data_IF_635682555419
#
_entry.id   IF_635682555419
#
_cell.length_a   1.000
_cell.length_b   1.000
_cell.length_c   1.000
_cell.angle_alpha   90.00
_cell.angle_beta   90.00
_cell.angle_gamma   90.00
#
_symmetry.space_group_name_H-M   'P 1'
#
loop_
_entity.id
_entity.type
_entity.pdbx_description
1 polymer ?
#
# COMPACT_ATOMS: atom_id res chain seq x y z
N UNK A 1 15.51 12.92 66.93
CA UNK A 1 14.03 13.24 67.21
C UNK A 1 14.47 14.75 66.96
N UNK A 2 13.87 15.30 66.38
CA UNK A 2 14.67 17.06 65.94
C UNK A 2 14.40 16.71 64.03
N UNK A 3 13.44 16.94 63.41
CA UNK A 3 12.13 18.11 63.20
C UNK A 3 12.82 18.60 61.70
N UNK A 4 12.28 18.32 60.51
CA UNK A 4 10.88 18.87 59.85
C UNK A 4 11.70 19.80 58.86
N UNK A 5 11.87 19.73 58.18
CA UNK A 5 10.24 20.56 57.09
C UNK A 5 10.04 21.44 57.21
N UNK A 6 10.86 22.99 56.25
CA UNK A 6 10.10 23.96 55.94
C UNK A 6 10.61 24.83 55.12
N UNK A 7 10.46 24.85 53.52
CA UNK A 7 10.47 26.80 53.02
C UNK A 7 11.49 26.64 52.13
N UNK A 8 11.18 26.92 50.71
CA UNK A 8 11.02 27.74 49.55
C UNK A 8 12.20 28.87 49.58
N UNK A 9 12.13 29.13 48.18
CA UNK A 9 12.72 29.96 47.32
C UNK A 9 13.61 29.49 46.70
N UNK A 10 13.77 29.79 45.03
CA UNK A 10 13.49 31.11 44.29
C UNK A 10 14.91 31.10 43.98
N UNK A 11 15.73 31.15 43.11
CA UNK A 11 15.97 31.13 41.64
C UNK A 11 17.13 30.76 40.26
N UNK A 12 17.13 30.66 39.49
CA UNK A 12 17.84 31.13 38.46
C UNK A 12 19.44 30.49 38.25
N UNK A 13 19.40 29.52 37.45
CA UNK A 13 20.37 29.39 35.87
C UNK A 13 21.61 28.82 35.85
N UNK A 14 21.70 28.22 34.85
CA UNK A 14 23.43 27.93 34.41
C UNK A 14 23.62 26.59 34.38
N UNK A 15 23.95 25.29 33.13
CA UNK A 15 24.18 24.31 32.97
C UNK A 15 25.98 24.93 33.01
N UNK A 16 26.90 23.37 33.07
CA UNK A 16 26.46 22.68 31.60
C UNK A 16 27.01 21.26 31.81
N UNK A 17 26.33 20.21 31.06
CA UNK A 17 26.93 19.11 30.95
C UNK A 17 27.42 18.67 29.31
N UNK A 18 28.57 18.54 29.80
CA UNK A 18 29.39 17.97 28.47
C UNK A 18 28.87 16.25 28.78
N UNK A 19 28.79 16.09 26.92
CA UNK A 19 28.64 14.98 26.69
C UNK A 19 28.93 14.01 25.20
N UNK A 20 29.95 14.79 24.66
CA UNK A 20 30.87 14.57 23.52
C UNK A 20 30.68 12.82 23.18
N UNK A 21 30.20 12.55 21.96
CA UNK A 21 30.19 11.38 21.21
C UNK A 21 29.82 10.06 21.58
N UNK A 22 28.59 9.95 20.85
CA UNK A 22 27.95 8.67 19.96
C UNK A 22 27.56 8.95 18.59
N UNK A 23 28.39 9.93 17.90
CA UNK A 23 28.00 9.61 16.17
C UNK A 23 28.85 8.97 15.88
N UNK A 24 28.45 7.61 15.37
CA UNK A 24 28.68 6.48 14.41
C UNK A 24 28.08 5.44 14.19
N UNK A 25 26.63 5.06 14.26
CA UNK A 25 26.62 4.14 13.31
C UNK A 25 25.02 4.25 12.57
N UNK A 26 24.84 5.48 11.82
CA UNK A 26 23.78 5.07 10.39
C UNK A 26 24.34 5.61 9.15
N UNK A 27 23.97 4.77 8.10
CA UNK A 27 24.68 4.61 6.72
C UNK A 27 23.33 5.72 6.16
N UNK A 28 23.98 6.46 5.83
CA UNK A 28 23.48 7.51 4.61
C UNK A 28 23.37 6.84 3.66
N UNK A 29 22.35 5.96 3.37
CA UNK A 29 21.32 6.01 2.05
C UNK A 29 19.78 5.58 2.37
N UNK A 30 19.53 7.19 2.38
CA UNK A 30 18.16 7.35 1.63
C UNK A 30 18.41 8.23 0.80
N UNK A 31 18.19 8.27 -0.88
CA UNK A 31 18.22 9.57 -1.37
C UNK A 31 17.63 9.91 -1.12
N UNK A 32 17.20 11.39 -1.48
CA UNK A 32 16.25 12.43 -1.00
C UNK A 32 14.84 11.82 -1.88
N UNK A 33 14.08 11.49 -0.23
CA UNK A 33 13.05 10.54 -0.82
C UNK A 33 11.91 11.98 -1.56
N UNK A 34 12.05 11.59 -3.20
CA UNK A 34 11.70 13.29 -3.95
C UNK A 34 10.29 12.86 -3.74
N UNK A 35 9.17 14.04 -3.13
CA UNK A 35 7.99 13.71 -2.78
C UNK A 35 7.33 13.84 -4.44
N UNK A 36 6.47 12.81 -4.53
CA UNK A 36 5.39 12.63 -5.61
C UNK A 36 5.06 14.40 -6.08
N UNK A 37 5.40 14.64 -7.15
CA UNK A 37 5.34 16.01 -7.75
C UNK A 37 3.95 15.75 -8.06
N UNK A 38 2.89 14.65 -8.35
CA UNK A 38 1.58 14.28 -9.38
C UNK A 38 0.93 15.08 -8.58
N UNK A 39 0.42 16.21 -9.37
CA UNK A 39 -0.82 16.85 -9.16
C UNK A 39 -2.44 16.38 -9.02
N UNK A 40 -3.11 16.48 -8.69
CA UNK A 40 -4.78 15.61 -8.98
C UNK A 40 -5.16 15.95 -10.17
N UNK A 41 -4.59 17.29 -10.80
CA UNK A 41 -4.84 16.99 -12.10
C UNK A 41 -4.37 15.87 -12.97
N UNK A 42 -2.94 15.48 -12.70
CA UNK A 42 -2.35 14.86 -13.13
C UNK A 42 -2.78 13.19 -12.88
N UNK A 43 -3.54 13.13 -11.95
CA UNK A 43 -4.20 11.85 -11.52
C UNK A 43 -5.64 11.98 -12.19
N UNK A 44 -6.07 12.96 -12.43
CA UNK A 44 -7.73 12.46 -13.30
C UNK A 44 -7.18 12.15 -14.65
N UNK A 45 -5.97 13.03 -15.32
CA UNK A 45 -4.84 12.64 -16.96
C UNK A 45 -5.09 11.38 -16.83
N UNK A 46 -4.52 10.79 -16.08
CA UNK A 46 -3.93 9.10 -15.50
C UNK A 46 -5.49 8.80 -15.66
N UNK A 47 -6.73 8.99 -14.38
CA UNK A 47 -7.49 8.30 -15.09
C UNK A 47 -8.42 8.11 -16.53
N UNK A 48 -8.67 9.20 -17.07
CA UNK A 48 -9.67 9.49 -18.27
C UNK A 48 -8.52 8.53 -19.10
N UNK A 49 -7.54 8.28 -19.03
CA UNK A 49 -6.71 7.49 -20.12
C UNK A 49 -6.78 5.94 -19.98
N UNK A 50 -6.87 5.82 -18.77
CA UNK A 50 -6.71 3.80 -18.58
C UNK A 50 -8.16 3.78 -18.23
N UNK A 51 -9.07 4.12 -17.46
CA UNK A 51 -10.46 4.13 -17.20
C UNK A 51 -11.30 3.29 -18.27
N UNK A 52 -11.11 3.70 -19.79
CA UNK A 52 -11.95 2.99 -20.97
C UNK A 52 -10.94 1.75 -21.64
N UNK A 53 -9.71 1.55 -21.23
CA UNK A 53 -9.17 -0.43 -21.17
C UNK A 53 -9.45 -0.69 -19.67
N UNK A 54 -10.36 -0.68 -18.77
CA UNK A 54 -10.92 -1.46 -17.93
C UNK A 54 -12.68 -2.01 -18.55
N UNK A 55 -12.24 -3.31 -18.09
CA UNK A 55 -13.30 -3.95 -18.21
C UNK A 55 -14.19 -4.82 -17.41
N UNK A 56 -15.39 -5.12 -17.15
CA UNK A 56 -15.81 -6.70 -16.38
C UNK A 56 -15.58 -7.90 -16.78
N UNK A 57 -14.65 -8.64 -16.56
CA UNK A 57 -15.18 -10.14 -16.71
C UNK A 57 -15.61 -10.93 -16.12
N UNK A 58 -16.52 -11.61 -16.67
CA UNK A 58 -17.65 -12.94 -15.96
C UNK A 58 -17.15 -14.42 -16.68
N UNK A 59 -16.76 -14.93 -15.48
CA UNK A 59 -16.27 -16.45 -16.06
C UNK A 59 -17.54 -16.86 -15.85
N UNK A 60 -17.95 -18.48 -16.30
CA UNK A 60 -19.05 -19.20 -16.21
C UNK A 60 -18.18 -20.83 -16.20
N UNK A 61 -18.53 -21.49 -14.90
CA UNK A 61 -18.02 -22.79 -14.65
C UNK A 61 -19.19 -23.44 -15.44
N UNK A 62 -18.81 -23.70 -16.75
CA UNK A 62 -20.09 -25.11 -16.89
C UNK A 62 -20.44 -26.04 -15.70
N UNK A 63 -21.08 -26.67 -15.35
CA UNK A 63 -21.05 -28.27 -15.09
C UNK A 63 -21.19 -28.97 -15.87
N UNK A 64 -19.95 -29.82 -16.17
CA UNK A 64 -19.95 -31.18 -16.98
C UNK A 64 -21.06 -32.40 -16.43
N UNK A 65 -21.60 -33.38 -17.16
CA UNK A 65 -22.84 -34.34 -16.25
C UNK A 65 -21.63 -34.84 -15.13
N UNK A 66 -20.78 -34.87 -14.51
CA UNK A 66 -19.92 -35.16 -13.30
C UNK A 66 -19.76 -34.34 -12.48
N UNK A 67 -20.37 -33.71 -11.50
CA UNK A 67 -19.83 -33.70 -10.10
C UNK A 67 -19.35 -32.01 -9.81
N UNK A 68 -19.12 -30.92 -10.87
CA UNK A 68 -18.90 -29.93 -10.25
C UNK A 68 -20.46 -28.89 -10.16
N UNK A 69 -20.29 -28.67 -9.45
CA UNK A 69 -20.92 -27.22 -8.98
C UNK A 69 -20.96 -25.92 -10.40
N UNK A 70 -21.79 -25.60 -10.92
CA UNK A 70 -22.27 -24.26 -11.64
C UNK A 70 -21.74 -22.94 -10.63
N UNK A 71 -21.06 -22.12 -11.30
CA UNK A 71 -20.91 -20.52 -10.55
C UNK A 71 -20.42 -20.49 -11.94
N UNK A 72 -20.74 -18.94 -11.14
CA UNK A 72 -20.40 -17.70 -11.85
C UNK A 72 -19.63 -16.78 -11.04
N UNK A 73 -18.51 -16.40 -11.52
CA UNK A 73 -17.77 -15.15 -11.05
C UNK A 73 -17.54 -14.07 -12.14
N UNK A 74 -17.10 -13.18 -10.97
CA UNK A 74 -16.94 -11.42 -11.54
C UNK A 74 -15.53 -11.23 -10.80
N UNK A 75 -14.88 -10.53 -12.06
CA UNK A 75 -13.75 -9.95 -12.16
C UNK A 75 -13.31 -8.36 -12.93
N UNK A 76 -11.89 -7.92 -12.81
CA UNK A 76 -11.83 -7.15 -13.83
C UNK A 76 -10.69 -7.21 -14.38
N UNK A 77 -10.48 -6.96 -15.91
CA UNK A 77 -9.15 -6.87 -16.72
C UNK A 77 -9.20 -5.46 -17.21
N UNK A 78 -7.91 -5.44 -17.58
CA UNK A 78 -7.64 -4.58 -18.52
C UNK A 78 -7.49 -4.88 -20.31
N UNK A 79 -7.71 -4.15 -20.81
CA UNK A 79 -7.05 -4.15 -22.44
C UNK A 79 -5.97 -4.15 -22.89
N UNK A 80 -4.99 -4.69 -23.20
CA UNK A 80 -3.94 -4.54 -23.39
C UNK A 80 -3.35 -4.25 -24.68
N UNK A 81 -4.22 -4.85 -25.82
CA UNK A 81 -3.65 -5.19 -26.91
C UNK A 81 -5.39 -4.98 -27.70
N UNK A 82 -5.92 -3.66 -28.12
CA UNK A 82 -6.98 -4.18 -28.58
C UNK A 82 -7.03 -4.48 -30.21
N UNK A 83 -5.95 -4.68 -31.11
CA UNK A 83 -6.44 -4.98 -32.41
C UNK A 83 -5.98 -6.74 -32.31
N UNK A 84 -5.58 -7.23 -30.93
CA UNK A 84 -5.53 -8.88 -31.08
C UNK A 84 -6.81 -9.39 -29.98
N UNK A 85 -7.25 -8.22 -29.24
CA UNK A 85 -8.07 -8.53 -27.88
C UNK A 85 -7.60 -9.37 -27.08
N UNK A 86 -6.54 -8.68 -27.12
CA UNK A 86 -5.77 -9.67 -25.47
C UNK A 86 -6.28 -8.81 -24.48
N UNK A 87 -6.55 -9.46 -23.13
CA UNK A 87 -7.18 -8.89 -21.64
C UNK A 87 -5.92 -9.54 -21.01
N UNK A 88 -5.44 -8.20 -20.10
CA UNK A 88 -4.81 -8.48 -18.88
C UNK A 88 -5.66 -8.81 -17.64
N UNK A 89 -5.23 -9.91 -16.79
CA UNK A 89 -6.08 -10.43 -15.47
C UNK A 89 -5.24 -10.81 -14.38
N UNK A 90 -5.67 -11.16 -13.36
CA UNK A 90 -5.31 -12.07 -12.41
C UNK A 90 -5.19 -13.65 -12.90
N UNK A 91 -4.18 -14.44 -12.52
CA UNK A 91 -4.35 -15.61 -12.82
C UNK A 91 -5.53 -16.87 -12.14
N UNK A 92 -5.69 -16.16 -10.93
CA UNK A 92 -6.91 -16.92 -9.91
C UNK A 92 -8.08 -16.26 -10.50
N UNK A 93 -8.40 -15.28 -11.39
CA UNK A 93 -9.64 -15.05 -12.36
C UNK A 93 -10.08 -15.88 -13.13
N UNK A 94 -9.05 -17.09 -14.00
CA UNK A 94 -9.59 -17.77 -14.66
C UNK A 94 -9.24 -19.25 -14.50
N UNK A 95 -8.48 -19.51 -13.36
CA UNK A 95 -8.52 -20.65 -13.16
C UNK A 95 -9.53 -20.75 -11.24
N UNK A 96 -10.17 -22.17 -11.17
CA UNK A 96 -10.79 -22.31 -10.19
C UNK A 96 -9.37 -22.00 -8.91
N UNK A 97 -9.26 -21.95 -8.46
CA UNK A 97 -8.45 -22.58 -7.47
C UNK A 97 -8.96 -23.31 -6.62
N UNK A 98 -8.41 -24.87 -6.40
CA UNK A 98 -9.10 -25.95 -5.84
C UNK A 98 -9.46 -25.00 -4.26
N UNK A 99 -10.78 -25.06 -4.63
CA UNK A 99 -11.82 -24.61 -3.32
C UNK A 99 -11.44 -25.79 -1.97
N UNK A 100 -10.37 -26.13 -1.57
CA UNK A 100 -10.15 -27.40 -0.65
C UNK A 100 -10.67 -26.86 0.25
N UNK A 101 -12.19 -26.73 1.11
CA UNK A 101 -12.61 -27.47 2.37
C UNK A 101 -13.45 -27.38 2.23
#
# INVERSE_FOLDING_TARGET
MGDSLERLGSEEALGPESSIMKEELSMDIDPPFKESLATTEDWRKALDKVVPAVVVLRTNACRAFDTEAAGASYATGFVVDKRRGIILTNRHVVKPGDNKH
#
